data_IF_078169582074
#
_entry.id   IF_078169582074
#
_cell.length_a   1.000
_cell.length_b   1.000
_cell.length_c   1.000
_cell.angle_alpha   90.00
_cell.angle_beta   90.00
_cell.angle_gamma   90.00
#
_symmetry.space_group_name_H-M   'P 1'
#
loop_
_entity.id
_entity.type
_entity.pdbx_description
1 polymer ?
#
# COMPACT_ATOMS: atom_id res chain seq x y z
N UNK A 1 18.94 15.90 -1.65
CA UNK A 1 18.01 17.03 -2.59
C UNK A 1 16.71 16.95 -1.85
N UNK A 2 16.47 17.67 -0.98
CA UNK A 2 15.19 17.64 0.17
C UNK A 2 13.73 17.44 -0.65
N UNK A 3 13.02 16.33 -0.53
CA UNK A 3 11.63 15.77 -1.31
C UNK A 3 10.79 16.53 -0.71
N UNK A 4 9.68 17.99 -0.83
CA UNK A 4 8.88 18.20 -0.73
C UNK A 4 7.52 17.89 -1.11
N UNK A 5 7.56 16.31 -1.01
CA UNK A 5 6.55 15.77 -0.89
C UNK A 5 5.38 16.84 -0.19
N UNK A 6 4.59 16.77 0.07
CA UNK A 6 3.50 17.53 0.78
C UNK A 6 2.80 16.33 1.26
N UNK A 7 2.48 16.27 2.68
CA UNK A 7 1.69 15.33 3.35
C UNK A 7 0.51 14.63 2.28
N UNK A 8 0.58 13.04 2.34
CA UNK A 8 0.11 12.02 1.55
C UNK A 8 0.29 11.94 0.60
N UNK A 9 1.79 12.59 0.36
CA UNK A 9 2.08 11.67 -0.79
C UNK A 9 3.39 10.97 -1.12
N UNK A 10 3.68 10.06 -2.38
CA UNK A 10 5.21 10.00 -1.95
C UNK A 10 6.16 11.10 -2.85
N UNK A 11 7.19 10.80 -2.34
CA UNK A 11 8.17 11.30 -3.09
C UNK A 11 9.28 10.95 -4.33
N UNK A 12 10.12 10.94 -4.78
CA UNK A 12 11.03 10.09 -5.56
C UNK A 12 11.54 9.31 -4.92
N UNK A 13 11.70 7.37 -4.78
CA UNK A 13 12.08 6.83 -3.88
C UNK A 13 13.12 6.29 -4.55
N UNK A 14 14.32 5.93 -3.75
CA UNK A 14 15.77 5.78 -4.29
C UNK A 14 15.77 3.83 -3.49
N UNK A 15 16.58 3.53 -4.43
CA UNK A 15 16.54 2.08 -4.33
C UNK A 15 16.48 1.47 -2.11
N UNK A 16 17.81 2.23 -1.98
CA UNK A 16 17.83 2.12 -0.35
C UNK A 16 16.63 2.44 0.25
N UNK A 17 16.00 3.52 0.06
CA UNK A 17 14.78 3.78 0.50
C UNK A 17 13.67 2.14 0.69
N UNK A 18 13.61 1.68 -0.69
CA UNK A 18 12.64 1.17 -0.96
C UNK A 18 12.83 -0.12 -0.13
N UNK A 19 14.35 -0.78 -0.12
CA UNK A 19 14.63 -2.04 0.76
C UNK A 19 14.39 -1.67 2.25
N UNK A 20 14.72 0.10 2.74
CA UNK A 20 14.46 -0.10 4.25
C UNK A 20 12.90 0.00 4.03
N UNK A 21 12.49 0.65 3.83
CA UNK A 21 10.47 1.09 4.24
C UNK A 21 9.68 0.16 3.61
N UNK A 22 9.61 -0.68 2.74
CA UNK A 22 8.98 -1.00 1.80
C UNK A 22 8.78 -2.43 1.36
N UNK A 23 9.57 -2.86 2.37
CA UNK A 23 9.56 -4.83 2.46
C UNK A 23 8.62 -5.49 2.78
N UNK A 24 8.77 -6.72 1.95
CA UNK A 24 7.09 -7.21 2.79
C UNK A 24 7.62 -8.61 3.28
N UNK A 25 6.56 -8.16 5.03
CA UNK A 25 7.24 -9.39 5.49
C UNK A 25 6.72 -10.80 5.76
N UNK A 26 7.18 -11.63 6.07
CA UNK A 26 5.96 -13.14 6.08
C UNK A 26 4.74 -12.77 6.88
N UNK A 27 4.05 -12.09 7.52
CA UNK A 27 2.56 -11.85 7.55
C UNK A 27 2.35 -11.17 6.56
N UNK A 28 2.64 -9.86 6.06
CA UNK A 28 2.41 -9.39 4.82
C UNK A 28 2.04 -10.20 3.74
N UNK A 29 3.03 -11.38 3.26
CA UNK A 29 2.88 -12.07 2.52
C UNK A 29 1.91 -13.19 2.37
N UNK A 30 2.01 -13.48 3.68
CA UNK A 30 0.59 -14.53 4.26
C UNK A 30 -0.93 -13.46 3.35
N UNK A 31 -1.51 -12.59 3.96
CA UNK A 31 -2.07 -11.93 3.59
C UNK A 31 -2.65 -11.48 1.93
N UNK A 32 -1.08 -11.25 1.58
CA UNK A 32 -1.10 -11.18 0.26
C UNK A 32 -1.76 -12.42 -0.75
N UNK A 33 -1.19 -13.29 -0.05
CA UNK A 33 -1.35 -14.92 -0.75
C UNK A 33 -2.96 -15.42 -0.86
N UNK A 34 -3.77 -14.59 0.04
CA UNK A 34 -4.66 -15.05 -0.60
C UNK A 34 -5.71 -14.31 -1.23
N UNK A 35 -5.00 -13.81 -2.44
CA UNK A 35 -5.52 -12.96 -3.50
C UNK A 35 -5.16 -14.06 -4.88
N UNK A 36 -6.04 -13.65 -5.57
CA UNK A 36 -6.06 -15.15 -6.29
C UNK A 36 -5.51 -14.58 -8.14
N UNK A 37 -5.35 -12.96 -8.32
CA UNK A 37 -4.64 -12.42 -9.47
C UNK A 37 -3.65 -11.54 -9.00
N UNK A 38 -2.46 -11.81 -10.26
CA UNK A 38 -1.67 -10.75 -9.99
C UNK A 38 -1.46 -9.29 -9.19
N UNK A 39 -2.54 -9.06 -10.07
CA UNK A 39 -3.02 -7.32 -9.47
C UNK A 39 -3.60 -6.84 -8.44
N UNK A 40 -4.45 -7.84 -8.17
CA UNK A 40 -5.11 -8.01 -6.88
C UNK A 40 -3.78 -8.12 -5.68
N UNK A 41 -2.92 -8.86 -6.29
CA UNK A 41 -1.55 -9.14 -5.63
C UNK A 41 -1.11 -8.25 -4.93
N UNK A 42 -0.75 -7.28 -5.96
CA UNK A 42 0.28 -6.05 -5.99
C UNK A 42 -0.50 -4.80 -5.85
N UNK A 43 -2.01 -5.15 -6.14
CA UNK A 43 -2.70 -3.73 -5.76
C UNK A 43 -2.97 -3.79 -4.03
N UNK A 44 -2.52 -5.15 -3.36
CA UNK A 44 -2.61 -4.87 -2.06
C UNK A 44 -1.83 -5.09 -1.10
N UNK A 45 -0.67 -5.19 -1.57
CA UNK A 45 0.88 -4.87 -1.30
C UNK A 45 0.68 -3.40 -1.06
N UNK A 46 0.70 -3.04 -2.44
CA UNK A 46 0.75 -1.26 -2.13
C UNK A 46 0.06 -0.94 -1.12
N UNK A 47 -1.44 -1.09 -0.74
CA UNK A 47 -1.84 -0.93 -0.06
C UNK A 47 -1.15 -0.64 1.24
N UNK A 48 -1.21 -2.22 1.86
CA UNK A 48 -0.38 -1.96 3.18
C UNK A 48 0.94 -0.93 3.29
N UNK A 49 2.20 -1.49 2.19
CA UNK A 49 3.23 -0.37 2.22
C UNK A 49 2.86 0.74 2.45
N UNK A 50 1.59 1.36 2.02
CA UNK A 50 1.13 2.47 1.91
C UNK A 50 0.81 3.11 2.95
N UNK A 51 0.10 2.64 3.72
CA UNK A 51 -0.69 2.97 4.84
C UNK A 51 0.64 2.64 6.09
N UNK A 52 1.22 2.15 5.87
CA UNK A 52 2.43 1.90 7.23
C UNK A 52 3.32 2.84 6.95
N UNK A 53 3.57 3.46 5.75
CA UNK A 53 4.91 4.63 5.61
C UNK A 53 3.97 5.91 6.08
N UNK A 54 2.87 6.16 5.34
CA UNK A 54 2.00 7.23 5.03
C UNK A 54 0.73 7.58 6.58
N UNK A 55 0.65 6.53 7.20
CA UNK A 55 -0.37 6.58 8.40
C UNK A 55 -1.97 6.21 7.26
N UNK A 56 -2.15 6.55 5.93
CA UNK A 56 -3.23 6.71 5.59
C UNK A 56 -3.67 6.10 3.70
N UNK A 57 -4.67 5.15 3.26
CA UNK A 57 -4.83 5.02 2.08
C UNK A 57 -4.62 6.33 1.00
N UNK A 58 -4.05 5.96 0.15
CA UNK A 58 -4.54 6.71 -0.91
C UNK A 58 -5.32 6.75 -1.32
N UNK A 59 -6.25 7.92 -2.26
CA UNK A 59 -7.52 8.23 -2.83
C UNK A 59 -7.58 6.88 -4.20
N UNK A 60 -6.24 7.39 -4.63
CA UNK A 60 -6.17 6.44 -5.97
C UNK A 60 -5.01 5.63 -5.65
N UNK A 61 -4.36 4.53 -5.28
CA UNK A 61 -3.52 3.16 -4.72
C UNK A 61 -2.67 3.81 -6.29
N UNK A 62 -2.72 3.85 -7.60
CA UNK A 62 -2.10 3.82 -8.43
C UNK A 62 -1.48 5.26 -8.05
N UNK A 63 -1.97 6.45 -7.18
CA UNK A 63 -0.66 7.58 -7.69
C UNK A 63 0.45 7.31 -6.98
N UNK A 64 1.05 5.60 -6.01
CA UNK A 64 2.28 5.84 -5.97
C UNK A 64 3.34 6.13 -6.70
N UNK A 65 4.50 6.01 -6.82
CA UNK A 65 6.11 5.91 -7.61
C UNK A 65 5.98 4.52 -8.27
N UNK A 66 6.17 4.61 -9.68
CA UNK A 66 6.41 3.31 -10.25
C UNK A 66 7.49 2.43 -10.10
N UNK A 67 8.24 3.06 -9.21
CA UNK A 67 9.96 2.42 -8.92
C UNK A 67 9.29 1.36 -8.00
N UNK A 68 7.71 1.93 -6.44
CA UNK A 68 7.41 1.05 -5.48
C UNK A 68 6.82 0.37 -6.41
N UNK A 69 6.14 0.42 -7.30
CA UNK A 69 5.09 -0.77 -7.85
C UNK A 69 6.28 -1.81 -8.59
N UNK A 70 7.36 -1.58 -8.95
CA UNK A 70 8.14 -2.52 -9.50
C UNK A 70 8.82 -3.39 -8.58
N UNK A 71 9.32 -2.78 -7.48
CA UNK A 71 10.14 -3.33 -6.35
C UNK A 71 8.85 -4.31 -5.34
N UNK A 72 7.92 -3.42 -5.73
CA UNK A 72 6.78 -5.10 -5.06
C UNK A 72 6.58 -6.14 -5.71
N UNK A 73 6.42 -5.42 -7.23
CA UNK A 73 6.17 -6.95 -8.23
C UNK A 73 7.52 -7.59 -7.97
N UNK A 74 8.84 -7.45 -8.08
CA UNK A 74 9.81 -8.16 -7.69
C UNK A 74 9.98 -9.21 -6.61
N UNK A 75 9.59 -8.18 -4.99
CA UNK A 75 9.40 -9.29 -3.99
C UNK A 75 8.24 -10.52 -4.23
N UNK A 76 6.97 -10.04 -4.73
CA UNK A 76 5.92 -10.89 -5.10
C UNK A 76 6.19 -12.21 -6.31
N UNK A 77 7.15 -12.02 -6.97
CA UNK A 77 7.44 -12.81 -8.25
C UNK A 77 6.68 -12.25 -9.32
N UNK A 78 6.28 -10.91 -9.66
CA UNK A 78 5.34 -10.95 -10.65
C UNK A 78 6.03 -10.49 -11.73
N UNK A 79 5.71 -10.92 -13.03
CA UNK A 79 6.67 -10.40 -13.74
C UNK A 79 6.32 -8.96 -14.65
N UNK A 80 5.39 -8.83 -14.77
CA UNK A 80 4.62 -7.80 -15.55
C UNK A 80 4.10 -6.99 -14.44
N UNK A 81 4.52 -5.83 -13.85
CA UNK A 81 4.34 -4.68 -12.76
C UNK A 81 3.06 -3.73 -13.41
N UNK A 82 3.15 -3.80 -14.50
CA UNK A 82 2.24 -2.88 -15.21
C UNK A 82 0.55 -3.63 -15.30
N UNK A 83 0.42 -4.37 -14.90
CA UNK A 83 -0.81 -5.17 -14.55
C UNK A 83 -1.45 -4.69 -13.38
N UNK A 84 -1.06 -3.87 -12.69
CA UNK A 84 -1.27 -3.12 -11.01
C UNK A 84 -2.49 -2.36 -11.69
N UNK A 85 -2.41 -1.49 -13.00
CA UNK A 85 -3.72 -1.22 -13.68
C UNK A 85 -5.02 -1.42 -13.67
N UNK A 86 -5.16 -2.55 -13.78
CA UNK A 86 -6.22 -3.50 -13.78
C UNK A 86 -7.22 -3.31 -12.12
N UNK A 87 -5.70 -3.13 -11.44
CA UNK A 87 -6.18 -3.02 -9.89
C UNK A 87 -7.71 -2.46 -9.56
N UNK A 88 -7.76 -1.64 -10.38
CA UNK A 88 -8.62 0.01 -9.81
C UNK A 88 -10.16 -0.44 -11.12
N UNK A 89 -9.80 -1.48 -11.67
CA UNK A 89 -11.55 -1.31 -12.66
C UNK A 89 -12.17 -1.84 -11.69
N UNK A 90 -12.42 -2.17 -10.92
CA UNK A 90 -13.38 -2.62 -9.62
C UNK A 90 -13.14 -1.70 -8.75
N UNK A 91 -13.90 -0.52 -8.40
CA UNK A 91 -13.64 0.05 -7.39
C UNK A 91 -14.05 -0.24 -5.85
N UNK A 92 -15.33 -1.75 -6.22
CA UNK A 92 -15.37 -1.89 -4.67
C UNK A 92 -14.05 -2.47 -3.82
N UNK A 93 -13.15 -3.56 -5.14
CA UNK A 93 -11.63 -4.36 -4.68
C UNK A 93 -11.32 -3.50 -3.84
N UNK A 94 -10.55 -2.01 -4.34
CA UNK A 94 -9.51 -1.26 -3.52
C UNK A 94 -10.25 -0.76 -2.02
N UNK A 95 -11.59 -0.84 -1.63
CA UNK A 95 -12.28 -0.15 -0.63
C UNK A 95 -11.99 -2.02 0.53
N UNK A 96 -12.59 -2.57 -0.38
CA UNK A 96 -12.62 -4.06 0.53
C UNK A 96 -11.50 -4.39 1.09
N UNK A 97 -10.09 -4.03 0.49
CA UNK A 97 -9.13 -4.22 0.56
C UNK A 97 -8.30 -3.21 1.40
N UNK A 98 -8.68 -1.93 1.75
CA UNK A 98 -8.60 -1.29 2.59
C UNK A 98 -9.02 -1.61 4.27
N UNK A 99 -10.36 -2.20 4.21
CA UNK A 99 -11.11 -2.41 4.86
C UNK A 99 -10.68 -3.82 5.96
N UNK A 100 -10.24 -4.50 4.43
CA UNK A 100 -9.36 -5.88 5.47
C UNK A 100 -7.95 -5.49 6.41
N UNK A 101 -7.16 -4.73 5.16
CA UNK A 101 -5.99 -4.16 5.97
C UNK A 101 -5.98 -3.42 7.48
N UNK A 102 -7.43 -2.43 7.56
CA UNK A 102 -7.28 -1.79 8.56
C UNK A 102 -8.11 -2.85 9.70
N UNK A 103 -8.48 -3.99 9.48
CA UNK A 103 -9.12 -4.93 10.90
C UNK A 103 -7.94 -5.62 11.27
N UNK A 104 -7.12 -6.23 10.02
CA UNK A 104 -5.41 -7.11 10.20
C UNK A 104 -4.68 -6.57 11.15
N UNK A 105 -4.36 -5.39 10.99
CA UNK A 105 -3.52 -4.16 10.93
C UNK A 105 -3.96 -3.74 12.53
N UNK A 106 -5.38 -3.64 13.24
CA UNK A 106 -5.61 -2.77 13.84
C UNK A 106 -5.87 -1.36 14.02
N UNK A 107 -6.42 -0.74 12.28
CA UNK A 107 -6.01 0.66 12.38
C UNK A 107 -7.53 1.73 12.75
N UNK A 108 -7.29 2.34 13.17
CA UNK A 108 -8.70 3.29 13.56
C UNK A 108 -8.59 4.35 13.06
N UNK A 109 -9.68 4.86 12.19
CA UNK A 109 -9.37 6.36 12.01
C UNK A 109 -9.27 7.52 13.17
N UNK A 110 -8.91 8.58 12.67
CA UNK A 110 -8.42 9.32 13.88
C UNK A 110 -9.68 10.31 14.50
N UNK A 111 -10.57 10.13 13.60
CA UNK A 111 -11.94 11.11 13.77
C UNK A 111 -12.78 9.93 14.60
N UNK A 112 -12.51 8.76 14.78
CA UNK A 112 -13.27 7.59 15.58
C UNK A 112 -12.79 7.41 16.95
N UNK A 113 -11.38 7.85 17.00
CA UNK A 113 -10.15 7.76 18.42
C UNK A 113 -9.79 8.99 19.40
N UNK A 114 -10.18 10.25 18.25
CA UNK A 114 -10.15 11.83 18.30
C UNK A 114 -10.54 11.65 19.71
N UNK A 115 -12.03 11.85 20.10
CA UNK A 115 -13.01 12.10 21.35
C UNK A 115 -12.26 10.81 22.87
N UNK A 116 -11.17 10.18 22.29
CA UNK A 116 -10.55 9.02 23.21
C UNK A 116 -9.41 9.96 23.90
N UNK A 117 -8.38 10.24 22.34
CA UNK A 117 -7.13 11.00 22.26
C UNK A 117 -7.08 12.47 23.16
N UNK A 118 -8.73 13.50 23.09
CA UNK A 118 -8.99 14.55 23.56
C UNK A 118 -9.19 14.40 25.37
N UNK A 119 -9.02 13.15 26.11
CA UNK A 119 -9.76 13.12 27.32
C UNK A 119 -8.87 12.84 28.21
#
# INVERSE_FOLDING_TARGET
MTDEGGYGRFGALSRVELERFFYLDDEDRKLIAGRRRDYNRLGFALQIVTVRQLGMFLADPLDAPLELVDYLAEQLGIEDSSCVKQYTERKKTKLEHAWEIQREYGLSSYAEVEAELAA
#
